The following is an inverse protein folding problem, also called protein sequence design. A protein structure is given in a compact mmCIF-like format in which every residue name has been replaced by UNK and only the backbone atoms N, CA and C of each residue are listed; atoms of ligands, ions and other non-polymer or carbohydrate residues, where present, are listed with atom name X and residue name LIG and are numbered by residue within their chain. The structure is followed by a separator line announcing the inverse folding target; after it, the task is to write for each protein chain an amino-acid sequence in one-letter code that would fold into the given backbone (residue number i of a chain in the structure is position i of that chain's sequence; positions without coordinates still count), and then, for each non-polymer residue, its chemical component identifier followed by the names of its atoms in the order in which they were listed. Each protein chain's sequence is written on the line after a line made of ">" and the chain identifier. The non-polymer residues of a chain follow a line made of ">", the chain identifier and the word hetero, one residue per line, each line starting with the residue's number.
data_IF_222654804129
#
_entry.id   IF_222654804129
#
_cell.length_a   1.000
_cell.length_b   1.000
_cell.length_c   1.000
_cell.angle_alpha   90.00
_cell.angle_beta   90.00
_cell.angle_gamma   90.00
#
_symmetry.space_group_name_H-M   'P 1'
#
loop_
_entity.id
_entity.type
_entity.pdbx_description
1 polymer ?
#
# COMPACT_ATOMS: atom_id res chain seq x y z
N UNK A 1 19.34 -4.61 -25.46
CA UNK A 1 18.61 -2.94 -25.37
C UNK A 1 19.19 -2.63 -24.12
N UNK A 2 19.64 -1.35 -24.15
CA UNK A 2 20.24 -0.29 -22.57
C UNK A 2 18.97 -0.43 -21.74
N UNK A 3 19.49 -0.10 -20.35
CA UNK A 3 18.54 -0.23 -19.42
C UNK A 3 17.75 1.61 -19.62
N UNK A 4 18.42 2.49 -20.25
CA UNK A 4 17.89 3.76 -20.28
C UNK A 4 16.65 3.67 -21.72
N UNK A 5 17.02 2.96 -22.50
CA UNK A 5 15.98 2.65 -24.14
C UNK A 5 14.71 2.62 -24.24
N UNK A 6 14.11 1.98 -22.80
CA UNK A 6 12.61 2.24 -22.89
C UNK A 6 11.97 3.28 -22.41
N UNK A 7 12.69 4.48 -21.72
CA UNK A 7 12.44 5.73 -21.32
C UNK A 7 11.89 6.68 -22.74
N UNK A 8 12.36 6.27 -23.74
CA UNK A 8 12.18 6.29 -25.56
C UNK A 8 10.46 5.84 -25.71
N UNK A 9 10.36 4.89 -24.91
CA UNK A 9 9.19 4.05 -25.33
C UNK A 9 7.95 4.70 -24.20
N UNK A 10 8.14 5.00 -23.29
CA UNK A 10 7.23 5.74 -22.23
C UNK A 10 5.91 6.50 -23.23
N UNK A 11 6.41 7.34 -24.16
CA UNK A 11 4.97 8.13 -24.52
C UNK A 11 4.37 7.02 -24.84
N UNK A 12 4.72 6.11 -26.43
CA UNK A 12 3.78 5.61 -26.85
C UNK A 12 3.16 3.96 -26.29
N UNK A 13 3.89 3.60 -25.07
CA UNK A 13 3.53 3.21 -23.76
C UNK A 13 2.13 3.60 -22.98
N UNK A 14 2.18 5.05 -22.66
CA UNK A 14 1.40 5.96 -22.15
C UNK A 14 0.20 6.35 -22.97
N UNK A 15 0.42 6.33 -24.39
CA UNK A 15 -1.11 6.68 -25.42
C UNK A 15 -1.70 5.11 -25.72
N UNK A 16 -0.90 3.87 -25.56
CA UNK A 16 -1.19 2.80 -26.25
C UNK A 16 -2.33 2.79 -24.74
N UNK A 17 -1.79 2.52 -23.06
CA UNK A 17 -1.95 1.94 -22.44
C UNK A 17 -3.45 3.19 -22.05
N UNK A 18 -3.17 4.47 -22.43
CA UNK A 18 -4.58 5.34 -22.13
C UNK A 18 -5.60 5.15 -22.94
N UNK A 19 -5.41 4.43 -24.53
CA UNK A 19 -6.71 4.50 -25.42
C UNK A 19 -6.90 3.32 -26.06
N UNK A 20 -6.46 2.10 -25.47
CA UNK A 20 -6.65 0.92 -25.31
C UNK A 20 -7.95 0.35 -24.53
N UNK A 21 -8.92 -0.24 -25.17
CA UNK A 21 -10.52 -0.46 -24.84
C UNK A 21 -10.08 -1.19 -23.45
N UNK A 22 -10.50 -1.72 -22.27
CA UNK A 22 -10.27 -2.76 -21.43
C UNK A 22 -11.78 -3.36 -20.96
N UNK A 23 -11.82 -4.74 -21.05
CA UNK A 23 -12.78 -5.47 -21.00
C UNK A 23 -13.57 -5.50 -19.04
N UNK A 24 -12.91 -5.26 -18.68
CA UNK A 24 -13.16 -4.81 -16.99
C UNK A 24 -13.37 -3.40 -17.00
N UNK A 25 -13.50 -2.49 -17.85
CA UNK A 25 -14.09 -1.50 -18.38
C UNK A 25 -15.61 -1.13 -18.88
N UNK A 26 -15.96 -2.41 -19.16
CA UNK A 26 -17.33 -2.50 -20.09
C UNK A 26 -16.62 -2.43 -21.59
N UNK A 27 -15.41 -2.71 -21.73
CA UNK A 27 -14.63 -2.46 -23.56
C UNK A 27 -14.43 -1.08 -23.82
N UNK A 28 -14.75 -0.04 -22.73
CA UNK A 28 -14.18 1.41 -22.73
C UNK A 28 -12.73 1.55 -22.19
N UNK A 29 -12.25 2.57 -22.84
CA UNK A 29 -10.38 3.23 -22.79
C UNK A 29 -10.71 3.95 -21.92
N UNK A 30 -9.27 3.77 -21.02
CA UNK A 30 -9.14 4.93 -19.63
C UNK A 30 -9.32 6.31 -19.84
N UNK A 31 -9.03 7.01 -21.43
CA UNK A 31 -9.36 7.99 -22.19
C UNK A 31 -10.70 8.54 -21.95
N UNK A 32 -11.47 7.33 -22.25
CA UNK A 32 -12.87 7.98 -22.16
C UNK A 32 -13.67 8.18 -20.91
N UNK A 33 -12.74 7.15 -20.12
CA UNK A 33 -13.94 7.31 -18.67
C UNK A 33 -13.14 8.45 -18.17
N UNK A 34 -12.30 9.01 -18.28
CA UNK A 34 -11.65 10.30 -17.55
C UNK A 34 -12.05 11.43 -18.16
N UNK A 35 -12.06 12.04 -19.77
CA UNK A 35 -12.76 13.30 -20.54
C UNK A 35 -13.63 12.63 -20.91
N UNK A 36 -14.61 11.44 -21.28
CA UNK A 36 -15.67 11.82 -21.86
C UNK A 36 -15.35 11.24 -23.48
N UNK A 37 -14.77 11.76 -24.14
CA UNK A 37 -14.42 11.80 -25.61
C UNK A 37 -13.75 9.81 -25.68
N UNK A 38 -14.14 10.20 -27.02
CA UNK A 38 -14.16 8.79 -27.82
C UNK A 38 -12.26 8.56 -27.84
N UNK A 39 -12.05 7.22 -27.59
CA UNK A 39 -10.62 6.84 -27.68
C UNK A 39 -9.97 6.77 -29.22
N UNK A 40 -8.57 7.54 -28.98
CA UNK A 40 -8.22 7.85 -30.43
C UNK A 40 -7.27 7.04 -30.85
N UNK A 41 -7.08 6.22 -32.18
CA UNK A 41 -6.59 5.39 -32.41
C UNK A 41 -5.26 5.07 -31.86
N UNK A 42 -4.53 4.00 -31.44
CA UNK A 42 -3.02 4.35 -31.40
C UNK A 42 -1.90 4.90 -32.45
N UNK A 43 -2.42 4.89 -33.71
CA UNK A 43 -1.61 5.35 -34.84
C UNK A 43 -2.56 6.74 -35.46
N UNK A 44 -3.62 6.93 -35.00
CA UNK A 44 -4.27 8.05 -35.09
C UNK A 44 -3.19 9.81 -35.41
N UNK A 45 -2.19 9.80 -34.00
CA UNK A 45 -1.10 10.79 -33.91
C UNK A 45 -0.61 10.54 -35.52
N UNK A 46 -0.10 9.99 -35.77
CA UNK A 46 0.99 9.52 -37.52
C UNK A 46 -0.18 9.77 -38.50
N UNK A 47 -1.21 10.23 -38.74
CA UNK A 47 -2.07 10.53 -39.74
C UNK A 47 -2.46 11.84 -40.21
N UNK A 48 -2.29 12.44 -38.91
CA UNK A 48 -2.64 13.84 -38.38
C UNK A 48 -1.68 15.11 -39.25
N UNK A 49 -1.53 14.77 -40.14
CA UNK A 49 -0.62 15.59 -41.34
C UNK A 49 -1.51 16.34 -42.12
N UNK A 50 -2.39 16.33 -42.47
CA UNK A 50 -3.78 16.87 -42.74
C UNK A 50 -4.16 18.20 -42.53
N UNK A 51 -3.31 19.67 -43.20
CA UNK A 51 -4.20 20.97 -43.34
C UNK A 51 -5.54 20.99 -43.17
N UNK A 52 -6.47 20.93 -41.72
CA UNK A 52 -7.28 21.23 -41.91
C UNK A 52 -7.37 22.52 -40.95
N UNK A 53 -7.58 23.70 -41.32
CA UNK A 53 -8.06 25.21 -40.57
C UNK A 53 -8.89 24.72 -39.13
N UNK A 54 -8.47 24.06 -38.54
CA UNK A 54 -9.61 24.22 -37.03
C UNK A 54 -10.99 25.57 -37.49
N UNK A 55 -11.71 24.74 -38.00
CA UNK A 55 -12.96 26.08 -37.67
C UNK A 55 -12.77 26.73 -36.85
N UNK A 56 -12.77 27.99 -36.63
CA UNK A 56 -12.87 28.88 -35.33
C UNK A 56 -14.47 28.64 -35.05
N UNK A 57 -14.50 27.47 -34.22
CA UNK A 57 -16.10 27.64 -33.33
C UNK A 57 -16.40 28.63 -32.26
N UNK A 58 -17.12 28.76 -32.63
CA UNK A 58 -17.91 30.03 -31.67
C UNK A 58 -18.69 29.22 -30.65
N UNK A 59 -17.36 29.62 -29.33
CA UNK A 59 -17.73 29.35 -28.60
C UNK A 59 -18.94 29.55 -27.78
N UNK A 60 -20.77 29.31 -27.84
CA UNK A 60 -21.50 29.75 -27.27
C UNK A 60 -21.50 29.59 -25.40
N UNK A 61 -21.21 30.02 -24.61
CA UNK A 61 -20.73 30.33 -23.35
C UNK A 61 -22.06 29.82 -22.51
N UNK A 62 -23.23 30.25 -23.40
CA UNK A 62 -24.61 30.33 -22.36
C UNK A 62 -24.98 28.93 -22.25
N UNK A 63 -24.89 28.38 -22.74
CA UNK A 63 -25.07 26.49 -22.88
C UNK A 63 -24.56 25.65 -21.91
N UNK A 64 -22.88 26.24 -22.03
CA UNK A 64 -22.19 25.13 -21.04
C UNK A 64 -22.08 24.87 -19.62
N UNK A 65 -23.14 25.23 -18.97
CA UNK A 65 -23.54 24.47 -17.93
C UNK A 65 -24.26 23.68 -17.95
N UNK A 66 -25.52 23.74 -18.73
CA UNK A 66 -26.12 22.58 -19.51
C UNK A 66 -25.58 21.36 -20.35
N UNK A 67 -24.64 21.82 -20.95
CA UNK A 67 -23.29 20.61 -21.67
C UNK A 67 -22.65 19.79 -20.59
N UNK A 68 -22.09 20.75 -19.49
CA UNK A 68 -21.45 20.31 -17.93
C UNK A 68 -21.98 19.10 -17.58
N UNK A 69 -23.53 19.61 -17.17
CA UNK A 69 -24.82 18.72 -16.37
C UNK A 69 -24.42 17.74 -17.09
N UNK A 70 -25.15 17.81 -18.66
CA UNK A 70 -24.83 16.65 -19.45
C UNK A 70 -23.60 15.42 -19.61
N UNK A 71 -22.66 15.71 -19.60
CA UNK A 71 -21.29 15.09 -19.29
C UNK A 71 -21.06 14.44 -18.38
N UNK A 72 -21.64 15.33 -17.45
CA UNK A 72 -21.38 14.84 -15.85
C UNK A 72 -22.29 13.65 -15.80
N UNK A 73 -23.64 13.75 -16.06
CA UNK A 73 -24.35 12.39 -15.96
C UNK A 73 -24.15 11.68 -16.47
N UNK A 74 -23.74 11.34 -18.14
CA UNK A 74 -23.19 10.56 -18.97
C UNK A 74 -22.09 9.83 -18.33
N UNK A 75 -20.82 10.62 -17.68
CA UNK A 75 -20.10 10.08 -17.18
C UNK A 75 -20.02 9.58 -15.85
N UNK A 76 -21.11 9.81 -15.14
CA UNK A 76 -21.51 9.18 -13.88
C UNK A 76 -22.23 7.79 -14.66
N UNK A 77 -23.10 8.09 -15.14
CA UNK A 77 -23.66 6.62 -15.63
C UNK A 77 -23.00 5.46 -16.26
N UNK A 78 -21.87 5.94 -17.06
CA UNK A 78 -20.92 5.27 -17.25
C UNK A 78 -19.66 4.25 -16.18
N UNK A 79 -19.52 5.56 -15.49
CA UNK A 79 -18.70 4.95 -14.18
C UNK A 79 -19.44 4.12 -13.44
N UNK A 80 -21.20 3.97 -13.29
CA UNK A 80 -21.62 2.79 -12.39
C UNK A 80 -21.94 1.79 -13.09
N UNK A 81 -21.77 1.45 -14.51
CA UNK A 81 -21.76 0.48 -15.22
C UNK A 81 -20.26 -0.17 -15.18
N UNK A 82 -19.33 0.64 -15.10
CA UNK A 82 -17.96 -0.02 -14.59
C UNK A 82 -18.18 -0.72 -13.73
N UNK A 83 -18.42 0.35 -12.50
CA UNK A 83 -18.67 -0.47 -11.05
C UNK A 83 -19.31 -1.43 -10.92
N UNK A 84 -20.44 -1.54 -11.56
CA UNK A 84 -21.19 -2.53 -10.99
C UNK A 84 -20.70 -3.92 -11.89
N UNK A 85 -20.43 -3.92 -13.33
CA UNK A 85 -19.10 -4.93 -13.71
C UNK A 85 -18.11 -5.31 -13.27
N UNK A 86 -17.51 -5.18 -12.61
CA UNK A 86 -16.20 -4.95 -11.88
C UNK A 86 -16.47 -5.58 -10.22
N UNK A 87 -17.78 -5.48 -9.96
CA UNK A 87 -18.09 -5.57 -8.50
C UNK A 87 -18.81 -7.00 -9.47
N UNK A 88 -19.60 -7.85 -10.08
CA UNK A 88 -19.75 -8.78 -10.38
C UNK A 88 -18.35 -9.77 -10.52
N UNK A 89 -17.72 -9.34 -11.24
CA UNK A 89 -16.34 -10.22 -11.37
C UNK A 89 -16.02 -10.17 -10.29
N UNK A 90 -15.34 -9.41 -9.82
CA UNK A 90 -15.15 -9.52 -8.21
C UNK A 90 -15.63 -11.04 -7.44
N UNK A 91 -17.40 -10.47 -7.43
CA UNK A 91 -17.79 -11.79 -6.44
C UNK A 91 -17.14 -13.37 -7.45
N UNK A 92 -17.50 -13.09 -8.87
CA UNK A 92 -16.43 -14.26 -9.84
C UNK A 92 -15.65 -14.87 -9.18
N UNK A 93 -14.14 -13.68 -9.18
CA UNK A 93 -13.07 -14.11 -8.86
C UNK A 93 -12.76 -14.75 -7.39
N UNK A 94 -13.96 -13.74 -6.42
CA UNK A 94 -13.65 -14.86 -4.89
C UNK A 94 -14.57 -15.92 -4.83
N UNK A 95 -15.87 -15.99 -5.83
CA UNK A 95 -16.08 -17.70 -5.77
C UNK A 95 -15.08 -19.00 -6.69
N UNK A 96 -14.45 -18.54 -7.40
CA UNK A 96 -12.96 -19.14 -8.25
C UNK A 96 -11.83 -19.39 -7.48
N UNK A 97 -11.53 -18.78 -6.16
CA UNK A 97 -10.57 -18.43 -5.71
C UNK A 97 -10.71 -19.02 -4.36
N UNK A 98 -11.90 -19.45 -3.69
CA UNK A 98 -11.86 -20.61 -2.68
C UNK A 98 -11.06 -21.73 -2.49
N UNK A 99 -10.21 -21.83 -3.45
CA UNK A 99 -9.32 -23.45 -3.53
C UNK A 99 -8.38 -23.32 -3.89
N UNK A 100 -7.23 -22.19 -4.31
CA UNK A 100 -6.40 -21.84 -4.70
C UNK A 100 -5.21 -22.20 -3.49
N UNK A 101 -4.41 -23.38 -2.95
CA UNK A 101 -3.38 -23.31 -1.69
C UNK A 101 -2.66 -21.97 -2.14
N UNK A 102 -1.73 -21.81 -0.97
CA UNK A 102 -1.42 -20.52 -0.84
C UNK A 102 0.15 -21.04 -1.11
N UNK A 103 0.55 -20.81 -2.41
CA UNK A 103 2.03 -21.59 -2.21
C UNK A 103 3.12 -20.03 -1.06
N UNK A 104 2.10 -19.30 -0.51
CA UNK A 104 3.01 -17.87 -0.43
C UNK A 104 3.49 -18.14 1.67
N UNK A 105 4.81 -18.56 1.70
CA UNK A 105 5.37 -18.27 3.17
C UNK A 105 4.99 -19.08 4.15
N UNK A 106 5.92 -19.75 4.91
CA UNK A 106 5.67 -19.96 6.27
C UNK A 106 4.47 -19.30 6.86
N UNK A 107 3.98 -19.66 7.55
CA UNK A 107 2.78 -19.17 8.34
C UNK A 107 3.39 -18.36 9.94
N UNK A 108 3.20 -17.02 9.98
CA UNK A 108 3.66 -16.33 11.37
C UNK A 108 2.70 -16.59 12.10
N UNK A 109 2.79 -16.76 13.24
CA UNK A 109 2.08 -16.86 14.53
C UNK A 109 0.31 -16.92 14.92
N UNK A 110 0.24 -17.39 16.18
CA UNK A 110 -1.18 -16.60 16.40
C UNK A 110 -1.32 -15.86 16.32
N UNK A 111 -2.49 -14.92 16.05
CA UNK A 111 -2.85 -13.65 16.68
C UNK A 111 -4.23 -13.38 17.29
N UNK A 112 -4.33 -12.56 18.20
CA UNK A 112 -5.83 -12.04 18.39
C UNK A 112 -6.23 -11.52 17.39
N UNK A 113 -7.47 -11.70 16.85
CA UNK A 113 -8.27 -10.86 16.19
C UNK A 113 -8.83 -9.69 17.46
N UNK A 114 -8.80 -8.73 17.14
CA UNK A 114 -9.57 -7.73 18.08
C UNK A 114 -10.51 -7.01 17.53
N UNK A 115 -10.63 -6.64 16.63
CA UNK A 115 -11.70 -5.90 15.70
C UNK A 115 -11.58 -6.20 14.16
N UNK A 116 -13.16 -6.43 13.66
CA UNK A 116 -13.53 -7.07 12.55
C UNK A 116 -13.99 -5.72 11.79
N UNK A 117 -13.34 -5.23 10.60
CA UNK A 117 -14.07 -3.98 10.28
C UNK A 117 -14.51 -4.68 8.65
N UNK A 118 -14.90 -3.62 7.71
CA UNK A 118 -15.63 -4.24 6.68
C UNK A 118 -14.90 -4.75 5.64
N UNK A 119 -13.16 -4.58 5.50
CA UNK A 119 -12.46 -5.00 4.28
C UNK A 119 -11.31 -5.41 4.94
N UNK A 120 -11.22 -5.33 6.61
CA UNK A 120 -9.97 -5.52 7.38
C UNK A 120 -10.46 -6.43 8.64
N UNK A 121 -9.20 -6.27 9.19
CA UNK A 121 -9.17 -6.87 10.71
C UNK A 121 -8.17 -6.35 11.46
N UNK A 122 -8.49 -6.35 12.35
CA UNK A 122 -7.66 -5.61 13.62
C UNK A 122 -6.73 -6.78 14.05
N UNK A 123 -5.84 -6.74 14.63
CA UNK A 123 -5.03 -8.08 15.41
C UNK A 123 -4.04 -7.43 15.92
N UNK A 124 -4.27 -7.85 17.48
CA UNK A 124 -3.38 -8.15 18.53
C UNK A 124 -2.16 -8.92 18.28
N UNK A 125 -1.07 -8.30 18.35
CA UNK A 125 -0.18 -9.38 18.66
C UNK A 125 0.29 -9.53 19.78
N UNK A 126 0.62 -10.98 20.25
CA UNK A 126 0.26 -11.81 21.64
C UNK A 126 1.97 -11.14 22.55
N UNK A 127 2.40 -10.91 22.12
CA UNK A 127 3.36 -9.91 22.80
C UNK A 127 3.97 -9.04 22.99
N UNK A 128 3.81 -8.61 21.80
CA UNK A 128 4.30 -6.86 22.02
C UNK A 128 3.09 -6.28 22.43
N UNK A 129 1.59 -6.74 21.95
CA UNK A 129 0.44 -5.91 22.41
C UNK A 129 -0.21 -4.87 21.49
N UNK A 130 0.29 -5.16 20.39
CA UNK A 130 0.14 -3.80 19.26
C UNK A 130 -0.99 -4.28 18.46
N UNK A 131 -1.23 -3.45 17.72
CA UNK A 131 -2.81 -3.51 16.92
C UNK A 131 -2.07 -3.46 15.36
N UNK A 132 -2.59 -4.35 14.80
CA UNK A 132 -2.29 -3.86 13.39
C UNK A 132 -3.52 -4.38 12.07
N UNK A 133 -3.64 -3.57 10.85
CA UNK A 133 -4.67 -4.06 10.28
C UNK A 133 -4.34 -4.67 9.15
N UNK A 134 -4.81 -5.89 8.77
CA UNK A 134 -4.80 -6.87 7.72
C UNK A 134 -5.66 -7.05 6.83
N UNK A 135 -5.90 -7.42 6.05
CA UNK A 135 -6.54 -7.98 5.18
C UNK A 135 -7.30 -9.24 5.13
N UNK A 136 -8.25 -9.71 4.92
CA UNK A 136 -9.35 -10.69 5.40
C UNK A 136 -8.58 -12.11 4.50
N UNK A 137 -7.71 -11.67 3.71
CA UNK A 137 -7.01 -12.43 2.48
C UNK A 137 -5.43 -13.05 3.11
N UNK A 138 -4.97 -12.99 4.01
CA UNK A 138 -3.59 -13.10 4.66
C UNK A 138 -3.78 -13.39 6.10
N UNK A 139 -5.19 -13.77 6.18
CA UNK A 139 -5.54 -14.28 7.58
C UNK A 139 -6.19 -15.74 7.28
N UNK A 140 -5.75 -17.11 8.21
CA UNK A 140 -6.14 -18.37 8.32
C UNK A 140 -6.90 -18.34 9.59
N UNK A 141 -8.19 -18.98 9.24
CA UNK A 141 -9.06 -19.70 10.73
C UNK A 141 -7.80 -20.49 11.91
N UNK A 142 -7.80 -20.38 12.80
CA UNK A 142 -7.32 -21.44 13.76
C UNK A 142 -8.02 -21.07 14.64
N UNK A 143 -8.47 -22.05 15.09
CA UNK A 143 -9.13 -22.60 16.67
C UNK A 143 -8.84 -23.61 17.52
N UNK A 144 -8.00 -23.22 18.37
CA UNK A 144 -8.02 -24.37 19.17
C UNK A 144 -8.43 -23.74 20.97
N UNK A 145 -9.61 -24.80 21.06
CA UNK A 145 -9.84 -24.55 22.36
C UNK A 145 -8.97 -24.41 23.87
N UNK A 146 -7.81 -25.16 23.17
CA UNK A 146 -6.55 -25.47 24.65
C UNK A 146 -5.88 -24.07 24.18
N UNK A 147 -5.90 -23.10 23.25
CA UNK A 147 -5.22 -21.76 23.32
C UNK A 147 -5.22 -20.98 24.40
N UNK A 148 -4.70 -21.50 25.54
CA UNK A 148 -4.64 -20.58 26.70
C UNK A 148 -2.83 -20.12 26.46
N UNK A 149 -2.60 -18.89 26.69
CA UNK A 149 -1.53 -18.08 26.45
C UNK A 149 -0.38 -18.32 27.64
N UNK A 150 -0.09 -19.81 27.11
CA UNK A 150 0.88 -20.56 27.77
C UNK A 150 2.46 -20.01 27.67
N UNK A 151 3.19 -20.28 28.38
CA UNK A 151 4.66 -19.75 27.90
C UNK A 151 5.32 -20.11 26.98
N UNK A 152 4.99 -21.47 26.35
CA UNK A 152 5.24 -22.23 25.62
C UNK A 152 4.66 -21.41 24.11
N UNK A 153 3.54 -21.19 24.03
CA UNK A 153 3.12 -20.65 22.42
C UNK A 153 3.82 -19.25 22.82
N UNK A 154 4.35 -18.21 23.81
CA UNK A 154 4.67 -16.84 23.82
C UNK A 154 6.15 -16.85 22.92
N UNK A 155 6.80 -18.04 23.59
CA UNK A 155 7.97 -18.28 23.53
C UNK A 155 8.15 -18.92 21.51
N UNK A 156 7.22 -19.84 21.54
CA UNK A 156 7.16 -19.87 20.22
C UNK A 156 6.99 -18.69 19.32
N UNK A 157 6.04 -17.46 19.66
CA UNK A 157 5.69 -16.69 18.79
C UNK A 157 7.31 -15.48 18.75
N UNK A 158 7.65 -15.76 20.15
CA UNK A 158 9.00 -14.88 20.31
C UNK A 158 9.81 -15.36 19.08
N UNK A 159 10.44 -16.81 19.21
CA UNK A 159 11.35 -17.28 18.25
C UNK A 159 10.96 -16.90 16.77
N UNK A 160 9.38 -16.64 16.08
CA UNK A 160 8.76 -16.73 15.13
C UNK A 160 8.91 -14.99 14.84
N UNK A 161 10.41 -15.05 14.37
CA UNK A 161 10.99 -14.06 13.13
C UNK A 161 9.91 -12.66 13.15
N UNK A 162 9.34 -12.15 14.27
CA UNK A 162 8.29 -10.45 13.81
C UNK A 162 9.36 -9.66 14.00
N UNK A 163 10.54 -9.23 13.18
CA UNK A 163 11.18 -7.81 13.74
C UNK A 163 10.39 -6.95 14.73
N UNK A 164 10.43 -7.27 15.85
CA UNK A 164 9.76 -5.85 16.86
C UNK A 164 11.01 -4.93 16.66
N UNK A 165 10.27 -3.79 16.30
CA UNK A 165 11.02 -2.70 16.66
C UNK A 165 11.55 -2.20 17.77
N UNK A 166 12.18 -1.13 18.22
CA UNK A 166 12.43 -0.70 19.48
C UNK A 166 11.26 0.20 19.35
N UNK A 167 10.55 0.42 20.38
CA UNK A 167 9.27 1.28 20.75
C UNK A 167 9.91 2.72 21.52
N UNK A 168 10.52 2.70 22.56
CA UNK A 168 11.32 3.97 23.09
C UNK A 168 12.62 3.60 23.58
N UNK A 169 13.32 4.39 23.99
CA UNK A 169 14.50 3.95 25.19
C UNK A 169 14.14 4.53 26.47
N UNK A 170 14.41 3.53 27.42
CA UNK A 170 13.70 4.29 28.62
C UNK A 170 14.57 4.75 29.48
N UNK A 171 16.01 4.23 29.52
CA UNK A 171 17.09 5.67 30.48
C UNK A 171 18.24 4.75 29.63
N UNK A 172 19.48 5.19 30.33
CA UNK A 172 20.76 5.59 29.68
C UNK A 172 21.83 5.33 30.77
N UNK A 173 22.98 4.62 30.87
CA UNK A 173 23.95 4.89 31.81
C UNK A 173 24.97 5.03 30.94
N UNK A 174 26.33 5.73 31.78
CA UNK A 174 27.94 5.92 31.32
C UNK A 174 28.17 5.11 32.51
N UNK A 175 29.13 3.62 31.58
CA UNK A 175 29.82 3.07 32.52
C UNK A 175 30.61 3.22 31.87
N UNK A 176 32.11 3.34 32.94
CA UNK A 176 33.29 2.88 32.69
C UNK A 176 34.45 2.16 32.38
N UNK A 177 33.59 0.96 32.86
CA UNK A 177 33.63 -0.48 32.82
C UNK A 177 32.67 -1.90 32.60
N UNK A 178 32.68 -1.88 31.62
CA UNK A 178 31.94 -2.80 30.64
C UNK A 178 31.68 -4.07 31.19
N UNK A 179 31.09 -4.47 32.37
CA UNK A 179 31.14 -5.61 32.61
C UNK A 179 30.79 -7.03 31.67
N UNK A 180 31.00 -7.62 30.84
CA UNK A 180 30.25 -8.41 29.67
C UNK A 180 29.61 -9.62 29.82
N UNK A 181 29.14 -9.74 31.81
CA UNK A 181 28.30 -10.44 32.57
C UNK A 181 26.50 -10.25 32.74
N UNK A 182 26.25 -9.00 32.55
CA UNK A 182 25.26 -8.54 32.45
C UNK A 182 24.44 -8.12 31.18
N UNK A 183 24.59 -8.84 30.18
CA UNK A 183 24.21 -8.58 28.42
C UNK A 183 22.67 -7.85 28.27
N UNK A 184 21.96 -6.85 29.60
CA UNK A 184 20.75 -6.77 29.47
C UNK A 184 20.98 -4.90 29.09
N UNK A 185 21.95 -4.47 28.40
CA UNK A 185 22.15 -3.13 28.05
C UNK A 185 23.06 -3.05 26.86
N UNK A 186 22.45 -2.75 25.65
CA UNK A 186 23.50 -2.31 24.36
C UNK A 186 24.01 -1.23 24.63
N UNK A 187 25.86 -1.47 23.87
CA UNK A 187 26.38 -0.36 23.55
C UNK A 187 25.57 0.98 22.43
N UNK A 188 25.66 2.13 22.97
CA UNK A 188 25.19 3.38 22.04
C UNK A 188 25.35 3.32 20.76
N UNK A 189 26.75 2.80 20.03
CA UNK A 189 27.45 3.16 18.95
C UNK A 189 26.30 1.41 17.91
N UNK A 190 25.60 0.56 18.86
CA UNK A 190 25.04 -0.69 17.90
C UNK A 190 23.27 0.11 17.91
N UNK A 191 22.82 0.63 19.13
CA UNK A 191 21.91 1.50 18.79
C UNK A 191 21.67 2.19 18.17
N UNK A 192 23.01 3.20 17.52
CA UNK A 192 22.94 4.65 16.39
C UNK A 192 23.06 3.74 15.35
N UNK A 193 23.30 2.92 14.75
CA UNK A 193 23.48 2.06 13.82
C UNK A 193 21.85 1.43 13.09
N UNK A 194 21.37 1.11 14.71
CA UNK A 194 19.95 0.02 14.07
C UNK A 194 19.09 0.60 14.57
N UNK A 195 18.88 2.14 15.21
CA UNK A 195 17.61 2.90 15.42
C UNK A 195 18.24 4.64 15.52
N UNK A 196 18.77 5.06 14.56
CA UNK A 196 19.20 6.56 15.13
C UNK A 196 18.04 7.13 15.61
N UNK A 197 17.07 7.33 14.50
CA UNK A 197 15.82 8.22 15.26
C UNK A 197 15.13 8.26 16.45
N UNK A 198 15.59 7.12 17.00
CA UNK A 198 14.77 6.72 18.33
C UNK A 198 15.59 7.09 19.06
N UNK A 199 17.26 6.94 18.97
CA UNK A 199 18.40 7.23 20.16
C UNK A 199 18.23 9.13 20.20
N UNK A 200 18.52 9.41 18.97
CA UNK A 200 18.17 11.02 18.79
C UNK A 200 17.28 11.28 19.66
N UNK A 201 16.19 11.48 19.33
CA UNK A 201 14.89 11.56 19.51
C UNK A 201 15.21 11.68 21.39
N UNK A 202 15.43 10.19 21.80
CA UNK A 202 15.45 10.45 23.20
C UNK A 202 16.73 11.36 23.69
N UNK A 203 18.05 11.39 23.34
CA UNK A 203 18.88 12.17 23.39
C UNK A 203 18.67 13.55 23.62
N UNK A 204 17.64 14.31 22.75
CA UNK A 204 16.57 15.36 22.39
C UNK A 204 16.23 15.95 23.49
N UNK A 205 15.62 14.80 24.39
CA UNK A 205 14.50 14.69 25.25
C UNK A 205 15.33 14.54 26.30
N UNK A 206 16.52 14.28 26.76
CA UNK A 206 17.55 14.02 27.68
C UNK A 206 18.12 15.16 28.34
N UNK A 207 17.99 15.65 29.22
CA UNK A 207 18.67 17.18 29.85
C UNK A 207 20.52 16.45 29.94
N UNK A 208 20.67 15.42 29.17
CA UNK A 208 22.18 15.36 28.75
C UNK A 208 22.85 15.41 28.00
N UNK A 209 23.75 16.84 28.08
CA UNK A 209 24.59 17.57 27.24
C UNK A 209 25.94 16.72 26.59
N UNK A 210 26.57 15.67 27.26
CA UNK A 210 27.11 14.50 27.22
C UNK A 210 26.70 13.72 25.66
N UNK A 211 25.48 13.00 26.30
CA UNK A 211 24.84 12.30 25.77
C UNK A 211 24.56 13.04 23.97
N UNK A 212 23.98 14.23 24.32
CA UNK A 212 23.48 14.60 23.32
C UNK A 212 25.00 14.99 21.85
N UNK A 213 25.90 15.33 22.41
CA UNK A 213 27.48 15.29 21.35
C UNK A 213 27.99 14.03 21.13
N UNK A 214 27.70 13.00 21.93
CA UNK A 214 28.09 11.71 21.49
C UNK A 214 26.84 10.94 20.27
N UNK A 215 25.31 11.96 20.26
CA UNK A 215 24.73 11.39 18.75
C UNK A 215 24.30 12.21 17.52
N UNK A 216 24.96 13.45 17.67
CA UNK A 216 25.19 14.26 16.55
C UNK A 216 25.94 14.04 15.94
#
# INVERSE_FOLDING_TARGET
>A
MRFLDWLYLLPDLRVNLNHTPVRSFGGHAPAELFTGLPASSPLGGIDDCCIHADPLAVVDFTCVSEQLGSLRHSLHKMHKEVWDAKEVTRVQDTATHKGRRNRFGQWIGPFKVTEAKPHSFAFQHLISGCDNDVHASRLKYYTDPGLNQTAELMELVASQGILLGVDAICDHRFNQLCNPINNWWEPLMILLEDVPYKVRKYAAASDDVDLLELVE
#
